data_IF_888530171390
#
_entry.id   IF_888530171390
#
_cell.length_a   1.000
_cell.length_b   1.000
_cell.length_c   1.000
_cell.angle_alpha   90.00
_cell.angle_beta   90.00
_cell.angle_gamma   90.00
#
_symmetry.space_group_name_H-M   'P 1'
#
loop_
_entity.id
_entity.type
_entity.pdbx_description
1 polymer ?
#
# COMPACT_ATOMS: atom_id res chain seq x y z
N UNK A 1 2.19 -8.62 -9.04
CA UNK A 1 2.02 -9.15 -8.05
C UNK A 1 1.60 -10.53 -8.08
N UNK A 2 1.77 -11.48 -6.78
CA UNK A 2 0.83 -12.90 -6.92
C UNK A 2 -0.07 -12.96 -5.82
N UNK A 3 -1.05 -12.55 -6.80
CA UNK A 3 -2.62 -12.31 -5.92
C UNK A 3 -3.56 -13.84 -5.64
N UNK A 4 -4.59 -13.95 -5.11
CA UNK A 4 -5.15 -15.12 -4.54
C UNK A 4 -5.85 -15.13 -6.36
N UNK A 5 -6.82 -16.56 -6.39
CA UNK A 5 -7.38 -16.70 -7.06
C UNK A 5 -9.53 -16.11 -7.12
N UNK A 6 -9.34 -15.79 -5.73
CA UNK A 6 -10.49 -15.15 -5.33
C UNK A 6 -10.56 -15.35 -4.15
N UNK A 7 -11.24 -14.07 -3.45
CA UNK A 7 -10.99 -13.75 -1.95
C UNK A 7 -11.70 -14.61 -1.27
N UNK A 8 -12.93 -15.11 -1.19
CA UNK A 8 -13.47 -16.35 -0.59
C UNK A 8 -13.58 -17.48 -0.44
N UNK A 9 -12.71 -17.94 -1.63
CA UNK A 9 -12.58 -19.26 -1.55
C UNK A 9 -11.03 -19.90 -1.87
N UNK A 10 -10.11 -18.71 -1.18
CA UNK A 10 -8.52 -18.81 -1.00
C UNK A 10 -8.24 -20.00 -0.48
N UNK A 11 -7.33 -20.63 -0.85
CA UNK A 11 -6.48 -21.95 -0.49
C UNK A 11 -4.52 -21.08 0.48
N UNK A 12 -5.30 -21.07 1.46
CA UNK A 12 -4.37 -20.54 2.09
C UNK A 12 -2.69 -21.13 2.34
N UNK A 13 -2.93 -22.61 2.23
CA UNK A 13 -1.57 -23.31 1.88
C UNK A 13 -1.08 -23.13 1.09
N UNK A 14 -1.60 -22.74 -0.25
CA UNK A 14 -0.88 -22.40 -1.46
C UNK A 14 -0.99 -20.92 -1.89
N UNK A 15 -1.59 -20.19 -1.74
CA UNK A 15 -1.53 -18.98 -2.26
C UNK A 15 -1.28 -18.23 -0.70
N UNK A 16 -0.44 -17.05 -1.22
CA UNK A 16 0.16 -15.89 -0.35
C UNK A 16 -0.72 -15.01 -0.31
N UNK A 17 -1.48 -14.61 0.90
CA UNK A 17 -2.96 -14.15 1.19
C UNK A 17 -1.94 -12.40 1.73
N UNK A 18 -1.42 -11.85 1.18
CA UNK A 18 -1.10 -10.16 1.70
C UNK A 18 -2.01 -9.59 1.91
N UNK A 19 -2.80 -9.46 0.04
CA UNK A 19 -3.31 -8.69 -0.23
C UNK A 19 -5.07 -9.86 -0.44
N UNK A 20 -6.60 -8.75 -0.39
CA UNK A 20 -7.17 -9.33 -0.95
C UNK A 20 -7.23 -8.87 -2.59
N UNK A 21 -7.64 -9.92 -3.15
CA UNK A 21 -7.80 -10.00 -4.87
C UNK A 21 -7.81 -8.64 -5.32
N UNK A 22 -8.73 -7.65 -4.66
CA UNK A 22 -9.13 -6.68 -4.97
C UNK A 22 -8.36 -5.85 -4.73
N UNK A 23 -7.52 -5.95 -3.43
CA UNK A 23 -6.56 -4.67 -3.12
C UNK A 23 -5.10 -4.57 -3.81
N UNK A 24 -4.89 -6.17 -3.99
CA UNK A 24 -3.66 -6.13 -5.05
C UNK A 24 -3.90 -5.33 -6.59
N UNK A 25 -5.01 -5.95 -6.95
CA UNK A 25 -5.36 -5.12 -8.85
C UNK A 25 -5.45 -3.91 -8.77
N UNK A 26 -6.05 -3.57 -7.67
CA UNK A 26 -6.17 -2.08 -7.25
C UNK A 26 -4.63 -1.20 -7.10
N UNK A 27 -3.90 -1.59 -6.43
CA UNK A 27 -2.78 -1.31 -6.04
C UNK A 27 -1.63 -1.10 -7.47
N UNK A 28 -1.83 -2.72 -8.34
CA UNK A 28 -0.85 -2.53 -9.38
C UNK A 28 -1.46 -1.55 -10.59
N UNK A 29 -2.81 -1.29 -10.65
CA UNK A 29 -3.52 -0.69 -11.06
C UNK A 29 -2.88 1.17 -11.01
N UNK A 30 -2.99 1.32 -9.66
CA UNK A 30 -3.12 2.88 -9.48
C UNK A 30 -1.49 2.51 -9.84
N UNK A 31 -0.44 2.01 -9.19
CA UNK A 31 0.52 2.36 -9.08
C UNK A 31 1.12 2.60 -10.67
N UNK A 32 0.26 1.70 -11.63
CA UNK A 32 0.53 2.12 -13.14
C UNK A 32 0.22 2.99 -13.69
N UNK A 33 -0.98 3.55 -13.16
CA UNK A 33 -1.20 4.66 -13.60
C UNK A 33 -0.43 6.28 -13.15
N UNK A 34 0.36 6.24 -11.96
CA UNK A 34 1.45 7.26 -11.74
C UNK A 34 2.11 7.13 -12.51
N UNK A 35 2.99 5.82 -12.68
CA UNK A 35 3.99 6.08 -13.60
C UNK A 35 3.50 6.36 -14.66
N UNK A 36 2.67 5.79 -15.47
CA UNK A 36 2.23 6.65 -16.96
C UNK A 36 2.59 8.23 -16.51
N UNK A 37 1.59 8.39 -15.46
CA UNK A 37 1.09 9.80 -15.95
C UNK A 37 2.82 10.75 -15.43
N UNK A 38 3.64 10.24 -14.80
CA UNK A 38 4.84 10.60 -13.88
C UNK A 38 6.00 9.80 -14.61
N UNK A 39 6.38 9.46 -16.17
CA UNK A 39 8.05 8.43 -16.57
C UNK A 39 8.49 9.19 -16.06
N UNK A 40 9.58 8.23 -15.19
CA UNK A 40 11.15 8.64 -14.96
C UNK A 40 12.11 9.31 -15.71
N UNK A 41 12.11 9.69 -16.92
CA UNK A 41 12.40 9.93 -17.66
C UNK A 41 12.31 11.96 -17.41
N UNK A 42 11.25 12.47 -17.17
CA UNK A 42 10.44 13.23 -17.07
C UNK A 42 10.58 13.78 -15.76
N UNK A 43 10.43 13.06 -14.50
CA UNK A 43 10.53 13.29 -13.57
C UNK A 43 11.88 13.06 -13.10
N UNK A 44 13.02 12.54 -13.17
CA UNK A 44 14.60 13.01 -12.65
C UNK A 44 14.64 14.48 -13.48
N UNK A 45 14.22 15.18 -14.29
CA UNK A 45 14.65 16.28 -15.16
C UNK A 45 13.92 17.33 -14.25
N UNK A 46 12.46 17.34 -14.24
CA UNK A 46 11.64 18.09 -13.61
C UNK A 46 11.05 18.38 -12.09
N UNK A 47 11.58 19.35 -11.58
CA UNK A 47 11.47 18.92 -9.78
C UNK A 47 9.80 18.68 -9.50
N UNK A 48 9.38 19.71 -10.29
CA UNK A 48 7.90 20.02 -10.15
C UNK A 48 7.19 18.66 -10.16
N UNK A 49 7.68 17.82 -10.91
CA UNK A 49 6.68 16.50 -11.63
C UNK A 49 7.07 15.60 -10.21
N UNK A 50 8.67 15.83 -9.80
CA UNK A 50 8.77 15.12 -8.61
C UNK A 50 7.78 15.40 -7.43
N UNK A 51 7.46 16.85 -7.09
CA UNK A 51 6.30 16.99 -6.42
C UNK A 51 5.29 16.95 -6.34
N UNK A 52 4.72 16.67 -7.75
CA UNK A 52 3.32 15.90 -8.06
C UNK A 52 3.16 14.65 -7.78
N UNK A 53 4.04 13.65 -8.19
CA UNK A 53 4.27 12.24 -7.96
C UNK A 53 4.69 12.13 -6.65
N UNK A 54 5.67 12.25 -5.85
CA UNK A 54 6.00 11.77 -4.32
C UNK A 54 4.43 11.64 -3.49
N UNK A 55 3.47 12.49 -3.50
CA UNK A 55 2.80 12.40 -2.58
C UNK A 55 1.24 11.46 -2.83
N UNK A 56 1.06 11.20 -4.04
CA UNK A 56 0.62 10.30 -4.46
C UNK A 56 1.11 8.74 -4.40
N UNK A 57 2.34 8.71 -4.41
CA UNK A 57 3.00 7.81 -3.97
C UNK A 57 3.36 7.50 -2.42
N UNK A 58 3.11 8.34 -1.75
CA UNK A 58 3.15 8.57 -0.21
C UNK A 58 1.75 7.96 0.15
N UNK A 59 0.29 8.25 -0.77
CA UNK A 59 -0.85 7.86 -0.42
C UNK A 59 -0.55 6.17 -0.35
N UNK A 60 -0.23 6.29 -1.72
CA UNK A 60 -0.45 4.59 -2.10
C UNK A 60 0.07 3.76 -0.94
N UNK A 61 1.39 4.32 -1.04
CA UNK A 61 2.19 3.52 0.11
C UNK A 61 1.70 2.78 1.35
N UNK A 62 1.22 4.22 1.85
CA UNK A 62 0.37 4.25 3.42
C UNK A 62 -0.69 3.07 3.73
N UNK A 63 -1.63 3.33 1.96
CA UNK A 63 -2.86 2.39 2.08
C UNK A 63 -2.44 0.88 2.04
N UNK A 64 -0.96 0.81 0.95
CA UNK A 64 -0.92 -0.63 0.99
C UNK A 64 -0.33 -1.16 2.04
N UNK A 65 0.43 -0.52 3.09
CA UNK A 65 0.97 -0.70 4.27
C UNK A 65 -0.19 -0.89 5.10
N UNK A 66 -1.16 -0.04 4.94
CA UNK A 66 -2.27 -0.21 6.73
C UNK A 66 -3.58 -1.37 6.06
N UNK A 67 -3.52 -1.66 4.56
CA UNK A 67 -4.39 -2.87 4.59
C UNK A 67 -3.97 -4.37 3.95
N UNK A 68 -2.35 -4.46 4.43
CA UNK A 68 -1.68 -5.71 4.04
C UNK A 68 -1.74 -6.57 5.24
N UNK A 69 -2.37 -7.88 4.98
CA UNK A 69 -1.83 -8.85 6.14
C UNK A 69 -0.67 -9.10 6.40
N UNK A 70 -0.04 -8.78 7.39
CA UNK A 70 1.15 -8.79 8.15
C UNK A 70 1.43 -10.60 8.96
N UNK A 71 0.09 -10.81 9.21
CA UNK A 71 -0.16 -12.25 10.32
C UNK A 71 0.33 -13.23 9.54
N UNK A 72 1.05 -13.37 8.40
CA UNK A 72 1.84 -14.06 7.81
C UNK A 72 3.22 -14.19 8.21
N UNK A 73 3.91 -13.14 9.07
CA UNK A 73 5.57 -13.23 9.00
C UNK A 73 6.11 -13.38 10.46
N UNK A 74 5.52 -13.69 11.26
CA UNK A 74 5.79 -14.02 12.71
C UNK A 74 4.78 -15.13 14.16
N UNK A 75 3.57 -15.80 13.07
CA UNK A 75 3.21 -17.26 13.56
C UNK A 75 2.63 -17.79 12.26
N UNK A 76 3.18 -18.57 11.75
CA UNK A 76 2.84 -19.54 10.87
C UNK A 76 1.16 -19.77 11.04
N UNK A 77 0.00 -20.02 9.92
CA UNK A 77 -0.74 -21.27 9.68
C UNK A 77 -2.00 -20.38 10.80
N UNK A 78 -2.04 -18.81 10.12
CA UNK A 78 -3.33 -18.57 10.61
C UNK A 78 -4.47 -18.88 9.42
N UNK A 79 -5.43 -19.68 9.02
CA UNK A 79 -7.08 -19.83 8.25
C UNK A 79 -7.36 -18.58 8.11
N UNK A 80 -6.33 -17.75 6.58
CA UNK A 80 -6.98 -16.92 6.03
C UNK A 80 -6.81 -15.30 5.79
N UNK A 81 -7.78 -14.45 6.43
CA UNK A 81 -7.44 -12.84 6.62
C UNK A 81 -7.80 -12.98 7.98
N UNK A 82 -6.90 -11.95 8.60
CA UNK A 82 -7.59 -11.49 9.90
C UNK A 82 -7.09 -12.38 10.83
N UNK A 83 -6.33 -13.47 10.97
CA UNK A 83 -6.05 -14.10 11.86
C UNK A 83 -6.62 -15.24 12.75
N UNK A 84 -6.19 -15.29 14.27
CA UNK A 84 -7.79 -16.14 15.08
C UNK A 84 -8.63 -15.27 15.72
N UNK A 85 -8.12 -13.76 15.93
CA UNK A 85 -9.15 -12.63 16.57
C UNK A 85 -9.61 -11.84 15.36
N UNK A 86 -9.60 -11.71 14.55
CA UNK A 86 -9.93 -11.51 13.33
C UNK A 86 -9.85 -9.51 13.11
N UNK A 87 -9.29 -9.45 14.39
CA UNK A 87 -8.91 -7.63 14.46
C UNK A 87 -7.88 -7.09 13.26
N UNK A 88 -7.22 -7.68 12.79
CA UNK A 88 -6.64 -7.19 11.53
C UNK A 88 -7.85 -7.41 10.11
N UNK A 89 -9.00 -8.30 10.78
CA UNK A 89 -9.77 -8.78 9.05
C UNK A 89 -10.27 -7.20 8.44
N UNK A 90 -10.95 -6.57 9.38
CA UNK A 90 -11.75 -5.52 8.73
C UNK A 90 -10.67 -4.25 8.06
N UNK A 91 -9.28 -4.06 8.52
CA UNK A 91 -8.66 -3.45 7.85
C UNK A 91 -8.05 -4.13 6.70
N UNK A 92 -8.04 -5.41 6.26
CA UNK A 92 -7.31 -6.35 5.22
C UNK A 92 -8.38 -6.08 4.08
N UNK A 93 -9.45 -6.31 4.64
CA UNK A 93 -10.46 -6.58 3.55
C UNK A 93 -11.04 -5.03 2.80
N UNK A 94 -10.69 -3.95 3.65
CA UNK A 94 -11.17 -2.81 3.59
C UNK A 94 -10.74 -2.25 1.77
N UNK A 95 -11.62 -1.59 1.40
CA UNK A 95 -11.23 -1.68 -0.27
C UNK A 95 -10.16 -0.16 0.09
N UNK A 96 -9.12 -0.78 -0.81
CA UNK A 96 -8.37 0.68 -1.04
C UNK A 96 -8.75 1.59 -1.83
N UNK A 97 -8.28 3.01 -1.48
CA UNK A 97 -9.03 3.98 -2.12
C UNK A 97 -8.03 5.13 -2.44
N UNK A 98 -7.76 6.05 -2.98
CA UNK A 98 -6.93 7.09 -2.93
C UNK A 98 -7.89 8.44 -3.13
N UNK A 99 -7.13 9.17 -1.65
CA UNK A 99 -7.61 10.59 -1.14
C UNK A 99 -6.54 11.62 -1.69
N UNK A 100 -6.96 12.40 -2.06
CA UNK A 100 -6.02 13.84 -1.80
C UNK A 100 -5.34 13.62 -0.76
N UNK A 101 -3.87 13.60 -0.99
CA UNK A 101 -3.23 13.89 0.80
C UNK A 101 -3.55 15.74 1.16
N UNK A 102 -3.29 15.42 2.65
CA UNK A 102 -3.28 17.24 2.94
C UNK A 102 -1.99 17.43 3.14
N UNK A 103 -1.79 18.69 2.47
CA UNK A 103 -0.46 19.15 2.20
C UNK A 103 -0.40 20.44 3.43
N UNK A 104 0.67 20.29 4.16
CA UNK A 104 0.83 21.28 4.98
C UNK A 104 1.75 22.43 4.19
N UNK A 105 1.01 24.01 4.03
CA UNK A 105 2.05 24.46 3.53
C UNK A 105 2.60 25.38 4.61
N UNK A 106 3.74 24.72 5.09
CA UNK A 106 4.28 25.69 6.08
C UNK A 106 5.52 26.52 6.24
N UNK A 107 5.79 27.87 6.39
CA UNK A 107 6.85 28.43 6.17
C UNK A 107 8.09 27.69 6.97
N UNK A 108 8.25 27.01 7.74
CA UNK A 108 9.35 26.11 8.44
C UNK A 108 9.90 24.81 7.68
N UNK A 109 11.38 24.39 7.73
CA UNK A 109 11.44 23.58 6.96
C UNK A 109 11.19 22.35 7.43
N UNK A 110 10.49 21.45 7.22
CA UNK A 110 10.39 20.00 7.39
C UNK A 110 11.93 19.19 7.32
N UNK A 111 12.29 18.64 8.66
CA UNK A 111 13.55 17.81 9.09
C UNK A 111 12.64 16.65 9.21
N UNK A 112 13.73 15.64 8.37
CA UNK A 112 13.57 14.29 7.96
C UNK A 112 14.73 13.53 8.55
N UNK A 113 14.42 12.81 9.80
CA UNK A 113 15.58 12.11 10.53
C UNK A 113 15.53 10.54 10.04
N UNK A 114 16.51 9.84 9.82
CA UNK A 114 16.41 8.25 9.19
C UNK A 114 17.38 7.84 10.79
N UNK A 115 16.62 7.99 11.80
CA UNK A 115 17.09 7.66 12.98
C UNK A 115 15.63 6.32 13.93
N UNK A 116 16.42 5.28 14.88
CA UNK A 116 15.04 4.08 15.06
C UNK A 116 14.64 5.58 16.23
N UNK A 117 13.37 5.40 16.79
CA UNK A 117 12.62 6.22 17.41
C UNK A 117 12.57 5.43 18.86
N UNK A 118 13.47 6.53 20.03
CA UNK A 118 13.76 6.24 20.92
C UNK A 118 12.50 5.99 21.90
#
# INVERSE_FOLDING_TARGET
MLLPKGDSFSDYRKERLFYTRYNGLIIDKIRNEIEALYPKNIVNRDVKRRREKYPLLSVLLYQAATHTNTSGVFKAYHKGFGGFSGDALNRIIKKIEMSAPILIDSEYESHIFIVDSN
#
